data_IF_970126767989
#
_entry.id   IF_970126767989
#
_cell.length_a   1.000
_cell.length_b   1.000
_cell.length_c   1.000
_cell.angle_alpha   90.00
_cell.angle_beta   90.00
_cell.angle_gamma   90.00
#
_symmetry.space_group_name_H-M   'P 1'
#
loop_
_entity.id
_entity.type
_entity.pdbx_description
1 polymer ?
#
# COMPACT_ATOMS: atom_id res chain seq x y z
N UNK A 1 -3.17 15.71 5.99
CA UNK A 1 -4.33 15.96 4.14
C UNK A 1 -4.34 17.18 4.15
N UNK A 2 -4.22 17.51 2.25
CA UNK A 2 -3.86 18.39 1.72
C UNK A 2 -5.47 18.82 1.48
N UNK A 3 -5.48 20.38 1.71
CA UNK A 3 -6.62 21.26 2.26
C UNK A 3 -6.99 21.40 0.68
N UNK A 4 -6.42 21.41 -0.63
CA UNK A 4 -7.20 21.32 -1.75
C UNK A 4 -7.42 20.04 -2.55
N UNK A 5 -9.00 19.77 -2.87
CA UNK A 5 -9.20 19.34 -3.68
C UNK A 5 -8.93 19.19 -4.66
N UNK A 6 -7.52 18.85 -5.10
CA UNK A 6 -6.84 18.66 -6.55
C UNK A 6 -7.48 17.45 -7.56
N UNK A 7 -8.85 17.86 -8.18
CA UNK A 7 -9.04 16.77 -9.01
C UNK A 7 -8.30 16.61 -10.84
N UNK A 8 -7.80 15.56 -11.34
CA UNK A 8 -7.36 14.11 -10.62
C UNK A 8 -6.60 14.82 -9.23
N UNK A 9 -6.76 13.74 -8.81
CA UNK A 9 -5.27 13.75 -7.29
C UNK A 9 -3.95 13.38 -7.56
N UNK A 10 -3.11 14.57 -6.87
CA UNK A 10 -1.73 14.30 -7.25
C UNK A 10 -0.66 12.90 -6.64
N UNK A 11 0.06 12.09 -7.64
CA UNK A 11 0.20 10.82 -6.78
C UNK A 11 1.83 11.26 -6.84
N UNK A 12 3.02 10.37 -6.19
CA UNK A 12 3.86 10.51 -6.33
C UNK A 12 4.11 8.47 -6.14
N UNK A 13 5.24 7.94 -6.66
CA UNK A 13 5.41 6.45 -5.92
C UNK A 13 7.11 7.00 -4.96
N UNK A 14 6.55 6.08 -3.86
CA UNK A 14 7.83 6.32 -2.77
C UNK A 14 8.47 4.87 -2.65
N UNK A 15 8.40 4.36 -3.55
CA UNK A 15 9.15 2.83 -3.68
C UNK A 15 10.75 3.08 -3.47
N UNK A 16 11.25 2.19 -2.72
CA UNK A 16 12.96 2.64 -2.99
C UNK A 16 13.48 1.16 -3.68
N UNK A 17 14.30 2.04 -4.92
CA UNK A 17 14.70 1.37 -5.80
C UNK A 17 15.71 1.24 -6.24
N UNK A 18 16.97 0.42 -6.60
CA UNK A 18 18.24 0.43 -7.37
C UNK A 18 18.27 0.92 -8.22
N UNK A 19 17.52 1.28 -9.21
CA UNK A 19 17.50 2.23 -9.70
C UNK A 19 16.14 2.43 -10.79
N UNK A 20 16.24 4.07 -10.91
CA UNK A 20 15.11 4.40 -11.18
C UNK A 20 14.48 4.03 -12.95
N UNK A 21 12.87 3.96 -12.94
CA UNK A 21 12.61 3.64 -14.19
C UNK A 21 13.27 4.48 -15.18
N UNK A 22 12.84 4.05 -16.58
CA UNK A 22 13.29 4.99 -17.53
C UNK A 22 12.40 6.32 -17.79
N UNK A 23 10.94 5.88 -17.00
CA UNK A 23 9.37 7.05 -17.40
C UNK A 23 9.64 7.73 -16.54
N UNK A 24 10.99 7.89 -15.20
CA UNK A 24 10.98 8.45 -14.27
C UNK A 24 11.84 9.84 -14.43
N UNK A 25 11.63 10.80 -14.71
CA UNK A 25 12.11 12.56 -14.88
C UNK A 25 13.19 12.46 -14.03
N UNK A 26 12.89 12.59 -12.81
CA UNK A 26 13.21 13.01 -11.65
C UNK A 26 14.01 11.64 -10.52
N UNK A 27 14.82 11.68 -11.05
CA UNK A 27 15.20 10.01 -9.81
C UNK A 27 16.26 10.57 -8.98
N UNK A 28 15.61 10.95 -7.45
CA UNK A 28 16.14 10.85 -6.50
C UNK A 28 16.90 9.89 -5.56
N UNK A 29 18.67 10.19 -5.63
CA UNK A 29 19.55 9.14 -4.18
C UNK A 29 18.80 9.64 -2.89
N UNK A 30 18.56 8.75 -2.16
CA UNK A 30 18.31 9.16 -0.69
C UNK A 30 19.17 9.16 0.30
N UNK A 31 20.75 8.05 -0.07
CA UNK A 31 21.51 7.94 0.75
C UNK A 31 22.86 8.41 0.35
N UNK A 32 23.14 9.69 0.54
CA UNK A 32 24.68 10.07 -0.39
C UNK A 32 25.24 9.19 0.65
N UNK A 33 26.50 8.59 0.63
CA UNK A 33 27.34 7.69 0.79
C UNK A 33 27.01 6.25 2.14
N UNK A 34 25.84 6.09 1.61
CA UNK A 34 26.00 4.55 2.06
C UNK A 34 26.78 3.15 1.17
N UNK A 35 26.47 2.06 1.92
CA UNK A 35 27.28 1.18 0.87
C UNK A 35 25.89 0.50 -0.47
N UNK A 36 24.81 1.07 -0.47
CA UNK A 36 24.13 0.98 -1.50
C UNK A 36 23.17 1.67 -2.39
N UNK A 37 23.53 2.58 -3.55
CA UNK A 37 22.56 3.46 -3.32
C UNK A 37 21.28 3.07 -3.65
N UNK A 38 20.31 3.95 -3.17
CA UNK A 38 18.99 3.62 -2.89
C UNK A 38 18.37 4.78 -3.86
N UNK A 39 17.33 4.64 -4.50
CA UNK A 39 16.46 5.81 -5.27
C UNK A 39 15.29 5.36 -5.43
N UNK A 40 14.42 6.78 -5.48
CA UNK A 40 12.76 7.38 -5.31
C UNK A 40 12.79 8.02 -6.39
N UNK A 41 11.78 7.80 -7.43
CA UNK A 41 11.37 8.26 -8.12
C UNK A 41 10.54 9.70 -7.87
N UNK A 42 10.78 10.97 -7.44
CA UNK A 42 10.42 12.69 -7.33
C UNK A 42 9.25 12.95 -8.12
N UNK A 43 8.61 12.33 -9.52
CA UNK A 43 7.65 12.81 -10.18
C UNK A 43 6.30 12.66 -9.43
N UNK A 44 5.39 13.91 -10.05
CA UNK A 44 4.47 13.82 -9.45
C UNK A 44 3.40 13.43 -10.85
N UNK A 45 2.65 12.45 -10.48
CA UNK A 45 1.67 12.41 -11.69
C UNK A 45 0.00 12.75 -11.13
N UNK A 46 -0.55 14.00 -12.01
CA UNK A 46 -2.02 14.14 -11.99
C UNK A 46 -2.39 12.65 -12.18
N UNK A 47 -3.55 11.19 -11.79
CA UNK A 47 -4.06 10.59 -12.13
C UNK A 47 -4.85 10.12 -11.55
N UNK A 48 -6.34 9.35 -11.18
CA UNK A 48 -7.31 8.92 -10.57
C UNK A 48 -7.08 7.75 -10.38
N UNK A 49 -5.90 7.15 -10.93
CA UNK A 49 -5.60 5.59 -11.13
C UNK A 49 -3.74 5.53 -11.06
N UNK A 50 -3.38 5.26 -10.11
CA UNK A 50 -2.20 5.51 -9.18
C UNK A 50 -1.57 4.05 -9.88
N UNK A 51 -2.19 3.52 -10.34
CA UNK A 51 -1.71 1.84 -11.31
C UNK A 51 -1.64 1.26 -10.12
N UNK A 52 -0.93 -0.26 -10.46
CA UNK A 52 -1.13 -1.51 -9.75
C UNK A 52 -0.26 -1.32 -8.67
N UNK A 53 -0.53 -2.55 -7.19
CA UNK A 53 0.53 -2.25 -6.46
C UNK A 53 1.92 -3.31 -7.10
N UNK A 54 3.34 -2.91 -6.57
CA UNK A 54 3.90 -4.05 -7.28
C UNK A 54 3.99 -5.39 -6.50
N UNK A 55 3.69 -5.40 -5.01
CA UNK A 55 3.44 -6.79 -4.32
C UNK A 55 1.75 -6.71 -3.92
N UNK A 56 1.15 -7.78 -4.10
CA UNK A 56 -0.29 -8.16 -3.78
C UNK A 56 -0.36 -7.60 -2.17
N UNK A 57 -1.23 -7.23 -1.91
CA UNK A 57 -1.89 -6.65 -0.73
C UNK A 57 -1.98 -8.40 0.37
N UNK A 58 -2.16 -8.32 1.27
CA UNK A 58 -2.65 -9.16 1.84
C UNK A 58 -4.40 -9.95 2.49
N UNK A 59 -5.03 -8.57 2.25
CA UNK A 59 -6.11 -8.54 2.14
C UNK A 59 -6.52 -8.41 0.76
N UNK A 60 -6.05 -8.53 -0.01
CA UNK A 60 -6.66 -8.08 -1.55
C UNK A 60 -6.53 -6.95 -2.09
N UNK A 61 -7.96 -6.58 -2.73
CA UNK A 61 -7.78 -5.38 -3.33
C UNK A 61 -8.20 -4.05 -2.89
N UNK A 62 -9.02 -4.62 -1.81
CA UNK A 62 -9.44 -3.22 -0.95
C UNK A 62 -9.39 -3.49 0.41
N UNK A 63 -10.23 -2.53 1.22
CA UNK A 63 -9.78 -2.75 2.75
C UNK A 63 -10.89 -1.60 3.55
N UNK A 64 -11.77 -1.71 4.29
CA UNK A 64 -12.40 -1.40 4.98
C UNK A 64 -12.46 -0.23 5.70
N UNK A 65 -11.80 -1.67 6.43
CA UNK A 65 -11.24 -1.21 8.18
C UNK A 65 -9.40 -1.32 8.32
N UNK A 66 -8.50 -0.76 7.29
CA UNK A 66 -7.12 -0.43 7.64
C UNK A 66 -6.75 0.00 8.59
N UNK A 67 -5.74 -0.35 9.61
CA UNK A 67 -5.09 0.24 10.94
C UNK A 67 -3.65 0.79 9.91
N UNK A 68 -3.13 2.03 9.56
CA UNK A 68 -2.06 2.20 9.64
C UNK A 68 -1.33 2.88 10.41
N UNK A 69 0.45 3.11 10.12
CA UNK A 69 1.23 3.36 10.98
C UNK A 69 1.59 5.26 9.97
N UNK A 70 1.28 5.81 10.85
CA UNK A 70 1.63 7.43 10.46
C UNK A 70 3.53 7.91 9.84
N UNK A 71 3.60 6.50 9.34
CA UNK A 71 5.20 6.68 8.61
C UNK A 71 4.95 6.54 7.08
N UNK A 72 5.90 6.95 6.42
CA UNK A 72 5.93 6.88 5.01
C UNK A 72 6.98 5.85 4.50
N UNK A 73 6.41 5.02 3.97
CA UNK A 73 4.88 3.95 3.80
C UNK A 73 4.54 3.92 4.81
N UNK A 74 3.87 3.92 4.95
CA UNK A 74 2.72 3.22 6.16
C UNK A 74 2.94 1.79 5.99
N UNK A 75 3.06 1.30 7.76
CA UNK A 75 2.62 -0.38 7.90
C UNK A 75 1.10 -0.28 7.69
N UNK A 76 0.74 -1.21 6.98
CA UNK A 76 -0.98 -1.26 7.28
C UNK A 76 -1.74 -2.80 7.88
N UNK A 77 -2.45 -2.80 8.45
CA UNK A 77 -3.15 -4.16 8.72
C UNK A 77 -4.50 -3.66 8.41
N UNK A 78 -5.62 -5.98 7.93
CA UNK A 78 -6.71 -4.57 7.47
C UNK A 78 -7.47 -5.60 8.72
N UNK A 79 -8.61 -4.93 8.94
CA UNK A 79 -9.92 -5.69 10.18
C UNK A 79 -10.68 -5.87 9.32
N UNK A 80 -10.79 -6.29 8.41
CA UNK A 80 -12.06 -6.86 7.37
C UNK A 80 -12.39 -8.03 8.02
N UNK A 81 -13.63 -8.42 8.35
CA UNK A 81 -14.11 -9.82 8.34
C UNK A 81 -14.67 -10.47 7.17
N UNK A 82 -14.11 -11.23 6.30
CA UNK A 82 -14.21 -12.02 5.06
C UNK A 82 -14.52 -13.27 5.33
N UNK A 83 -15.33 -13.41 4.02
CA UNK A 83 -15.59 -15.08 3.80
C UNK A 83 -14.29 -16.06 4.02
N UNK A 84 -13.23 -15.55 3.35
CA UNK A 84 -12.07 -16.49 2.96
C UNK A 84 -11.09 -15.46 2.93
N UNK A 85 -9.69 -15.46 3.43
CA UNK A 85 -8.67 -14.94 3.26
C UNK A 85 -7.90 -14.22 2.10
N UNK A 86 -7.20 -13.62 1.07
CA UNK A 86 -6.83 -13.77 0.33
C UNK A 86 -5.68 -14.38 -0.36
N UNK A 87 -5.18 -14.99 -1.36
CA UNK A 87 -3.88 -15.90 -1.35
C UNK A 87 -2.59 -15.42 -1.16
N UNK A 88 -2.61 -14.32 -0.13
CA UNK A 88 -1.57 -13.40 -0.31
C UNK A 88 -1.43 -13.51 1.37
N UNK A 89 -2.45 -13.84 1.69
CA UNK A 89 -2.51 -13.52 3.56
C UNK A 89 -1.88 -14.85 4.03
N UNK A 90 -0.77 -14.44 4.87
CA UNK A 90 0.08 -16.04 5.44
C UNK A 90 -0.76 -16.20 6.81
N UNK A 91 -1.14 -15.40 7.49
CA UNK A 91 -2.12 -15.77 8.82
C UNK A 91 -3.31 -15.65 8.51
N UNK A 92 -4.03 -16.07 8.43
CA UNK A 92 -5.65 -16.16 8.26
C UNK A 92 -6.08 -16.97 9.95
N UNK A 93 -6.38 -15.74 10.41
CA UNK A 93 -7.58 -16.28 11.79
C UNK A 93 -9.17 -16.62 11.70
N UNK A 94 -9.70 -17.52 11.96
CA UNK A 94 -10.99 -17.49 11.91
C UNK A 94 -12.10 -16.55 13.04
N UNK A 95 -12.48 -15.80 12.89
CA UNK A 95 -13.37 -15.08 14.29
C UNK A 95 -14.28 -15.65 14.71
N UNK A 96 -13.93 -16.46 16.31
CA UNK A 96 -14.62 -16.76 17.14
C UNK A 96 -16.17 -16.71 17.66
N UNK A 97 -17.24 -16.92 17.16
CA UNK A 97 -18.62 -16.47 17.29
C UNK A 97 -19.34 -15.80 15.94
N UNK A 98 -18.32 -16.08 15.05
CA UNK A 98 -19.16 -15.31 13.47
C UNK A 98 -20.47 -16.42 12.90
N UNK A 99 -21.22 -16.52 13.08
CA UNK A 99 -22.24 -17.08 12.35
C UNK A 99 -22.99 -16.28 11.04
N UNK A 100 -22.67 -16.29 9.62
CA UNK A 100 -21.91 -17.61 9.19
C UNK A 100 -20.15 -17.20 9.53
N UNK A 101 -19.11 -18.13 9.18
CA UNK A 101 -17.77 -18.32 9.74
C UNK A 101 -17.15 -17.36 8.83
N UNK A 102 -16.77 -16.27 9.79
CA UNK A 102 -15.77 -15.39 8.88
C UNK A 102 -14.30 -15.50 9.35
N UNK A 103 -13.12 -14.64 8.56
CA UNK A 103 -12.12 -14.69 9.09
C UNK A 103 -11.52 -13.40 8.59
N UNK A 104 -10.29 -12.72 9.37
CA UNK A 104 -9.21 -11.92 9.24
C UNK A 104 -8.04 -12.86 9.14
N UNK A 105 -7.55 -11.36 8.16
CA UNK A 105 -5.84 -11.73 7.90
C UNK A 105 -4.93 -10.79 8.69
N UNK A 106 -4.32 -11.22 9.48
CA UNK A 106 -3.13 -10.92 10.59
C UNK A 106 -1.76 -10.36 9.73
N UNK A 107 -1.60 -10.28 8.91
CA UNK A 107 -0.47 -9.74 8.14
C UNK A 107 -0.34 -8.68 8.01
N UNK A 108 0.72 -7.78 8.38
CA UNK A 108 1.06 -6.61 8.19
C UNK A 108 1.54 -6.12 6.45
N UNK A 109 1.61 -5.09 6.42
CA UNK A 109 1.77 -4.76 5.12
C UNK A 109 2.34 -3.23 4.80
N UNK A 110 3.75 -3.11 4.15
CA UNK A 110 4.31 -1.99 3.81
C UNK A 110 3.91 -1.42 2.67
N UNK A 111 3.07 -0.25 3.15
CA UNK A 111 2.35 0.06 1.86
C UNK A 111 0.87 0.49 2.08
N UNK A 112 0.04 1.70 0.67
CA UNK A 112 -0.63 2.09 1.26
C UNK A 112 -1.98 0.89 1.19
N UNK A 113 -2.97 0.98 2.37
CA UNK A 113 -3.99 -0.29 2.71
C UNK A 113 -4.99 -0.44 1.46
N UNK A 114 -4.92 0.07 0.08
CA UNK A 114 -6.13 0.15 -0.81
C UNK A 114 -6.90 1.02 -0.48
N UNK A 115 -8.28 1.07 -1.23
CA UNK A 115 -9.31 1.76 -1.51
C UNK A 115 -10.59 1.23 -0.38
N UNK A 116 -11.42 1.69 -0.14
CA UNK A 116 -12.33 0.96 0.64
C UNK A 116 -13.01 0.08 -0.11
N UNK A 117 -13.85 -0.80 0.29
CA UNK A 117 -14.59 -1.83 -0.55
C UNK A 117 -15.88 -1.82 -0.94
N UNK A 118 -16.44 -1.83 -2.08
CA UNK A 118 -17.44 -1.57 -2.25
C UNK A 118 -18.85 -2.41 -2.30
#
# INVERSE_FOLDING_TARGET
MSVLKIYPPRWRCNDEVKQCAAACENCLRLVPGGEEDVFVCDDWYPTTDPGPVCTPRPWGDCCDKAFCTRSLPPICQCADEVASCAAACKECDMVESSAPPRFICRDHFTGEPGPKCA
#
